data_IF_501692303798
#
_entry.id   IF_501692303798
#
_cell.length_a   1.000
_cell.length_b   1.000
_cell.length_c   1.000
_cell.angle_alpha   90.00
_cell.angle_beta   90.00
_cell.angle_gamma   90.00
#
_symmetry.space_group_name_H-M   'P 1'
#
loop_
_entity.id
_entity.type
_entity.pdbx_description
1 polymer ?
#
# COMPACT_ATOMS: atom_id res chain seq x y z
N UNK A 1 15.19 -6.71 2.04
CA UNK A 1 15.37 -8.14 1.55
C UNK A 1 15.18 -9.18 2.48
N UNK A 2 16.16 -8.89 3.34
CA UNK A 2 15.97 -9.86 4.52
C UNK A 2 14.83 -10.24 5.58
N UNK A 3 13.30 -9.32 5.30
CA UNK A 3 12.17 -9.51 5.84
C UNK A 3 11.22 -10.90 5.30
N UNK A 4 11.35 -11.42 4.32
CA UNK A 4 10.65 -11.95 3.70
C UNK A 4 10.84 -13.79 4.35
N UNK A 5 12.09 -14.11 4.98
CA UNK A 5 12.16 -14.68 6.00
C UNK A 5 12.17 -14.90 6.94
N UNK A 6 10.28 -15.03 7.52
CA UNK A 6 9.72 -15.03 8.51
C UNK A 6 9.77 -16.55 9.34
N UNK A 7 10.05 -17.73 8.28
CA UNK A 7 10.97 -18.35 9.57
C UNK A 7 11.95 -19.67 8.40
N UNK A 8 12.82 -20.27 9.47
CA UNK A 8 13.29 -21.40 8.77
C UNK A 8 13.23 -22.95 9.37
N UNK A 9 12.22 -23.03 9.77
CA UNK A 9 11.88 -24.38 10.47
C UNK A 9 13.01 -24.75 11.23
N UNK A 10 13.94 -24.48 11.32
CA UNK A 10 15.26 -24.96 12.39
C UNK A 10 15.16 -24.33 13.89
N UNK A 11 14.91 -22.81 14.02
CA UNK A 11 14.68 -22.29 15.06
C UNK A 11 13.47 -21.63 15.72
N UNK A 12 12.62 -21.81 13.97
CA UNK A 12 10.87 -20.79 14.64
C UNK A 12 10.43 -21.86 13.75
N UNK A 13 9.57 -22.65 14.65
CA UNK A 13 8.32 -23.51 13.67
C UNK A 13 7.60 -22.69 12.65
N UNK A 14 7.56 -22.96 11.68
CA UNK A 14 6.66 -22.20 10.43
C UNK A 14 4.94 -22.50 11.09
N UNK A 15 4.49 -21.40 11.40
CA UNK A 15 3.36 -20.90 11.42
C UNK A 15 2.64 -20.27 10.40
N UNK A 16 1.18 -20.54 10.61
CA UNK A 16 0.41 -19.57 9.42
C UNK A 16 0.75 -18.15 10.23
N UNK A 17 1.04 -17.42 11.11
CA UNK A 17 1.08 -16.15 10.96
C UNK A 17 2.12 -15.50 10.48
N UNK A 18 3.56 -16.48 10.37
CA UNK A 18 4.59 -15.98 9.95
C UNK A 18 4.06 -15.98 7.89
N UNK A 19 3.59 -16.99 7.44
CA UNK A 19 3.14 -16.77 6.15
C UNK A 19 2.30 -15.60 5.67
N UNK A 20 1.65 -14.88 7.02
CA UNK A 20 0.84 -13.53 7.02
C UNK A 20 1.66 -12.82 6.80
N UNK A 21 2.78 -12.51 7.98
CA UNK A 21 3.01 -11.73 8.48
C UNK A 21 4.35 -11.43 7.17
N UNK A 22 4.97 -12.36 6.27
CA UNK A 22 5.48 -12.41 4.87
C UNK A 22 4.30 -11.39 3.90
N UNK A 23 3.55 -11.66 3.85
CA UNK A 23 2.68 -11.30 2.80
C UNK A 23 2.50 -9.62 3.47
N UNK A 24 2.16 -9.37 4.25
CA UNK A 24 1.98 -7.56 4.91
C UNK A 24 3.22 -6.95 4.72
N UNK A 25 4.04 -7.47 4.78
CA UNK A 25 5.96 -7.03 4.68
C UNK A 25 6.54 -7.07 3.51
N UNK A 26 6.15 -7.69 2.66
CA UNK A 26 5.88 -7.97 1.02
C UNK A 26 5.28 -6.47 0.10
N UNK A 27 4.27 -6.53 0.76
CA UNK A 27 3.07 -5.78 0.00
C UNK A 27 3.56 -4.11 0.51
N UNK A 28 3.83 -4.05 1.82
CA UNK A 28 3.97 -2.89 2.34
C UNK A 28 5.50 -2.22 1.64
N UNK A 29 6.08 -3.26 1.51
CA UNK A 29 7.78 -2.62 0.67
C UNK A 29 7.18 -2.50 -0.58
N UNK A 30 6.38 -3.13 -1.55
CA UNK A 30 5.75 -2.76 -2.58
C UNK A 30 5.38 -1.56 -3.07
N UNK A 31 4.42 -1.01 -1.97
CA UNK A 31 3.68 0.30 -1.98
C UNK A 31 4.40 0.94 -1.65
N UNK A 32 5.84 1.24 -0.94
CA UNK A 32 6.89 2.46 -0.48
C UNK A 32 7.40 2.80 -2.27
N UNK A 33 7.94 1.56 -2.93
CA UNK A 33 8.17 1.90 -4.51
C UNK A 33 7.07 2.28 -5.00
N UNK A 34 5.90 1.67 -5.06
CA UNK A 34 4.65 2.28 -6.14
C UNK A 34 4.58 3.82 -5.27
N UNK A 35 4.74 4.20 -4.30
CA UNK A 35 4.57 5.62 -3.69
C UNK A 35 5.64 6.59 -4.47
N UNK A 36 6.58 6.30 -4.58
CA UNK A 36 7.84 7.36 -4.91
C UNK A 36 7.25 7.57 -6.53
N UNK A 37 6.65 6.50 -7.35
CA UNK A 37 6.51 6.73 -8.64
C UNK A 37 4.77 7.50 -8.80
N UNK A 38 3.86 6.85 -7.96
CA UNK A 38 3.00 8.04 -7.86
C UNK A 38 3.32 9.15 -7.49
N UNK A 39 4.12 10.09 -6.54
CA UNK A 39 4.35 11.13 -6.41
C UNK A 39 5.05 12.12 -7.33
N UNK A 40 5.89 11.48 -7.92
CA UNK A 40 6.33 11.84 -9.08
C UNK A 40 5.57 12.37 -10.18
N UNK A 41 4.78 11.68 -10.40
CA UNK A 41 2.88 11.81 -11.27
C UNK A 41 2.53 12.95 -11.23
N UNK A 42 2.20 13.03 -9.55
CA UNK A 42 1.49 13.92 -8.67
C UNK A 42 2.14 15.18 -8.90
N UNK A 43 3.37 15.30 -8.87
CA UNK A 43 4.28 16.53 -8.66
C UNK A 43 4.02 16.66 -10.36
N UNK A 44 4.42 16.25 -11.24
CA UNK A 44 4.26 16.33 -12.41
C UNK A 44 3.10 17.08 -13.11
N UNK A 45 1.91 16.02 -12.73
CA UNK A 45 0.78 16.81 -12.89
C UNK A 45 0.02 17.93 -12.03
N UNK A 46 0.86 18.61 -10.82
CA UNK A 46 0.55 19.24 -10.40
C UNK A 46 1.10 20.71 -10.58
N UNK A 47 2.85 20.87 -11.68
CA UNK A 47 3.12 21.45 -12.61
C UNK A 47 2.67 22.19 -13.17
N UNK A 48 1.53 21.02 -14.45
CA UNK A 48 1.14 21.10 -15.46
C UNK A 48 -0.16 22.23 -15.00
N UNK A 49 -0.65 21.48 -14.06
CA UNK A 49 -1.67 22.62 -13.82
C UNK A 49 -1.27 24.51 -12.91
N UNK A 50 -0.38 24.35 -12.53
CA UNK A 50 0.23 25.89 -12.41
C UNK A 50 0.34 26.34 -13.38
N UNK A 51 1.61 25.99 -14.30
CA UNK A 51 1.92 26.38 -15.77
C UNK A 51 0.77 26.67 -16.62
N UNK A 52 -0.54 26.36 -16.05
CA UNK A 52 -1.57 26.49 -17.13
C UNK A 52 -2.43 27.90 -17.61
N UNK A 53 -1.51 28.49 -16.78
CA UNK A 53 -2.01 30.19 -16.62
C UNK A 53 -2.87 31.15 -17.91
N UNK A 54 -3.62 30.50 -17.98
CA UNK A 54 -4.60 31.49 -18.99
C UNK A 54 -5.51 30.89 -19.82
N UNK A 55 -5.93 29.58 -19.96
CA UNK A 55 -6.87 29.18 -20.71
C UNK A 55 -8.02 28.38 -19.97
N UNK A 56 -9.26 28.55 -19.59
CA UNK A 56 -9.57 28.36 -19.11
C UNK A 56 -10.27 26.53 -19.11
N UNK A 57 -10.26 26.46 -20.70
CA UNK A 57 -10.24 24.85 -20.73
C UNK A 57 -8.97 24.23 -20.67
N UNK A 58 -8.43 24.41 -20.38
CA UNK A 58 -6.93 23.63 -19.94
C UNK A 58 -6.66 23.21 -18.65
N UNK A 59 -7.33 24.47 -17.89
CA UNK A 59 -7.62 24.41 -16.33
C UNK A 59 -8.26 23.28 -15.95
N UNK A 60 -9.54 23.30 -16.48
CA UNK A 60 -10.73 22.17 -16.10
C UNK A 60 -10.13 20.97 -16.58
N UNK A 61 -9.85 20.40 -17.84
CA UNK A 61 -8.90 18.90 -18.17
C UNK A 61 -8.16 18.88 -17.13
N UNK A 62 -7.20 19.94 -16.55
CA UNK A 62 -5.80 19.66 -15.60
C UNK A 62 -6.42 19.45 -14.25
N UNK A 63 -8.04 19.64 -13.90
CA UNK A 63 -7.96 19.36 -12.83
C UNK A 63 -8.93 18.35 -12.94
N UNK A 64 -9.52 17.48 -14.09
CA UNK A 64 -10.35 16.50 -13.92
C UNK A 64 -9.05 15.59 -14.13
N UNK A 65 -8.12 15.72 -14.34
CA UNK A 65 -6.79 14.76 -14.22
C UNK A 65 -6.25 14.78 -13.08
N UNK A 66 -5.74 15.65 -12.39
CA UNK A 66 -5.47 15.49 -11.14
C UNK A 66 -6.56 14.66 -10.21
N UNK A 67 -8.30 14.71 -10.48
CA UNK A 67 -9.21 14.34 -9.86
C UNK A 67 -8.99 12.80 -9.56
N UNK A 68 -8.70 12.24 -11.01
CA UNK A 68 -8.72 10.95 -11.26
C UNK A 68 -7.36 10.51 -10.96
N UNK A 69 -6.53 11.27 -11.15
CA UNK A 69 -5.03 11.03 -10.32
C UNK A 69 -5.49 10.17 -9.04
N UNK A 70 -5.62 11.00 -8.05
CA UNK A 70 -5.92 11.56 -7.24
C UNK A 70 -7.04 10.31 -6.66
N UNK A 71 -7.82 10.20 -7.37
CA UNK A 71 -9.06 8.76 -6.46
C UNK A 71 -8.31 7.55 -6.63
N UNK A 72 -7.46 7.37 -7.85
CA UNK A 72 -6.59 6.24 -8.55
C UNK A 72 -5.59 6.02 -7.01
N UNK A 73 -4.76 6.93 -6.36
CA UNK A 73 -4.19 6.52 -5.37
C UNK A 73 -4.90 6.48 -3.89
N UNK A 74 -5.80 6.99 -3.62
CA UNK A 74 -6.42 7.08 -2.14
C UNK A 74 -7.37 5.44 -2.48
N UNK A 75 -7.44 5.16 -3.74
CA UNK A 75 -8.07 3.72 -4.05
C UNK A 75 -6.74 2.68 -3.13
N UNK A 76 -5.63 2.48 -3.72
CA UNK A 76 -4.49 1.60 -3.34
C UNK A 76 -4.22 2.24 -1.95
N UNK A 77 -4.38 3.17 -1.45
CA UNK A 77 -4.49 3.25 0.14
C UNK A 77 -5.16 2.64 1.21
N UNK A 78 -6.12 2.70 0.28
CA UNK A 78 -7.34 2.03 1.04
C UNK A 78 -6.72 0.29 1.27
N UNK A 79 -6.85 0.03 -0.29
CA UNK A 79 -7.20 -1.64 -0.09
C UNK A 79 -5.73 -2.06 0.55
N UNK A 80 -4.42 -1.24 0.77
CA UNK A 80 -3.45 -1.42 1.38
C UNK A 80 -3.99 -1.63 2.99
N UNK A 81 -4.59 -0.49 3.18
CA UNK A 81 -4.73 -0.57 5.03
C UNK A 81 -6.02 -1.34 5.22
N UNK A 82 -7.25 -1.66 4.36
CA UNK A 82 -7.87 -2.76 4.56
C UNK A 82 -7.14 -4.46 4.37
N UNK A 83 -6.40 -4.73 3.43
CA UNK A 83 -5.57 -5.94 3.88
C UNK A 83 -4.50 -5.93 5.41
N UNK A 84 -3.95 -5.01 5.76
CA UNK A 84 -3.39 -4.67 6.86
C UNK A 84 -4.02 -4.75 7.83
N UNK A 85 -5.36 -4.19 7.92
CA UNK A 85 -6.38 -4.16 9.19
C UNK A 85 -6.84 -5.71 9.32
N UNK A 86 -6.93 -6.19 8.28
CA UNK A 86 -7.91 -7.65 8.36
C UNK A 86 -6.37 -8.66 8.85
N UNK A 87 -5.68 -8.72 8.45
CA UNK A 87 -4.43 -9.73 8.91
C UNK A 87 -3.65 -9.29 10.20
N UNK A 88 -4.31 -8.11 10.59
CA UNK A 88 -3.52 -7.49 12.16
C UNK A 88 -4.52 -8.19 13.57
N UNK A 89 -6.06 -7.43 13.22
CA UNK A 89 -7.26 -7.91 13.74
C UNK A 89 -7.21 -9.91 13.62
N UNK A 90 -6.94 -10.43 12.35
CA UNK A 90 -6.48 -12.25 12.40
C UNK A 90 -5.44 -12.83 13.49
N UNK A 91 -4.51 -12.11 13.39
CA UNK A 91 -3.24 -12.00 13.88
C UNK A 91 -3.35 -11.90 15.89
N UNK A 92 -4.20 -11.15 16.36
CA UNK A 92 -5.03 -10.96 17.75
C UNK A 92 -4.15 -12.01 18.61
N UNK A 93 -3.50 -12.09 19.82
CA UNK A 93 -3.52 -13.12 20.71
C UNK A 93 -4.72 -14.00 21.44
N UNK A 94 -5.76 -12.80 21.36
CA UNK A 94 -6.83 -13.26 21.61
C UNK A 94 -8.04 -14.01 21.11
N UNK A 95 -7.92 -14.35 20.15
CA UNK A 95 -9.28 -14.29 18.73
C UNK A 95 -7.80 -15.38 17.58
N UNK A 96 -7.10 -16.11 18.28
CA UNK A 96 -6.14 -16.82 16.76
C UNK A 96 -6.88 -18.45 17.02
N UNK A 97 -8.13 -18.00 15.53
CA UNK A 97 -9.03 -19.27 15.07
C UNK A 97 -8.63 -20.18 14.52
N UNK A 98 -6.85 -19.77 14.22
CA UNK A 98 -5.79 -20.81 13.21
C UNK A 98 -4.83 -21.24 14.00
N UNK A 99 -5.32 -22.31 14.37
CA UNK A 99 -4.42 -22.71 15.91
C UNK A 99 -3.02 -22.79 16.24
N UNK A 100 -3.03 -22.16 17.25
CA UNK A 100 -1.03 -21.78 17.09
C UNK A 100 -0.84 -22.99 18.78
N UNK A 101 -0.64 -23.82 18.51
CA UNK A 101 0.31 -24.48 19.63
C UNK A 101 1.50 -23.25 19.72
N UNK A 102 1.88 -22.89 20.57
CA UNK A 102 2.95 -21.96 21.21
C UNK A 102 4.56 -22.74 20.79
#
# INVERSE_FOLDING_TARGET
MKEFIVCDGVTEVCTFSHLIELTQNLITNLIIISTFLATAAFAYAGFLLLTSGGNESNKTKAKEMLGKVLKGYLWILVAWVLVYTITTVLLRPGLSLLGQPQ
#
